data_IF_157184491365
#
_entry.id   IF_157184491365
#
_cell.length_a   1.000
_cell.length_b   1.000
_cell.length_c   1.000
_cell.angle_alpha   90.00
_cell.angle_beta   90.00
_cell.angle_gamma   90.00
#
_symmetry.space_group_name_H-M   'P 1'
#
loop_
_entity.id
_entity.type
_entity.pdbx_description
1 polymer ?
#
# COMPACT_ATOMS: atom_id res chain seq x y z
N UNK A 1 -84.75 44.40 34.60
CA UNK A 1 -84.12 45.25 35.82
C UNK A 1 -82.73 44.27 35.65
N UNK A 2 -81.87 44.91 36.59
CA UNK A 2 -80.37 44.89 36.60
C UNK A 2 -79.98 44.86 35.53
N UNK A 3 -78.30 46.08 35.36
CA UNK A 3 -77.56 45.91 35.05
C UNK A 3 -76.23 45.15 35.39
N UNK A 4 -75.19 44.55 34.24
CA UNK A 4 -74.21 43.96 34.95
C UNK A 4 -73.22 44.98 34.13
N UNK A 5 -72.39 45.66 34.80
CA UNK A 5 -71.20 46.57 34.43
C UNK A 5 -69.79 45.42 33.72
N UNK A 6 -69.36 45.94 32.75
CA UNK A 6 -68.42 45.28 31.55
C UNK A 6 -67.50 46.09 32.31
N UNK A 7 -66.46 45.37 33.29
CA UNK A 7 -65.16 45.74 33.81
C UNK A 7 -64.07 45.39 32.87
N UNK A 8 -63.54 46.28 31.59
CA UNK A 8 -62.20 45.70 31.17
C UNK A 8 -61.10 45.33 31.61
N UNK A 9 -60.37 44.37 31.77
CA UNK A 9 -59.54 44.19 31.96
C UNK A 9 -58.40 44.08 31.28
N UNK A 10 -57.26 45.20 31.18
CA UNK A 10 -55.78 45.02 30.74
C UNK A 10 -55.44 44.33 30.77
N UNK A 11 -55.26 42.98 29.60
CA UNK A 11 -54.05 41.97 30.22
C UNK A 11 -53.01 43.04 29.46
N UNK A 12 -51.83 42.96 30.06
CA UNK A 12 -50.26 43.60 29.66
C UNK A 12 -49.78 41.81 29.43
N UNK A 13 -49.37 42.00 27.98
CA UNK A 13 -48.64 41.18 26.82
C UNK A 13 -47.33 41.33 27.27
N UNK A 14 -46.25 40.77 28.15
CA UNK A 14 -45.15 40.37 27.78
C UNK A 14 -44.67 39.99 27.47
N UNK A 15 -43.98 40.50 25.96
CA UNK A 15 -43.17 39.56 25.25
C UNK A 15 -41.91 38.77 26.02
N UNK A 16 -41.86 37.39 25.97
CA UNK A 16 -40.59 36.79 26.39
C UNK A 16 -39.86 36.44 24.85
N UNK A 17 -39.31 36.93 24.72
CA UNK A 17 -38.35 36.75 24.17
C UNK A 17 -37.40 35.38 24.18
N UNK A 18 -37.83 34.34 23.47
CA UNK A 18 -37.04 33.37 23.56
C UNK A 18 -35.98 33.33 22.85
N UNK A 19 -34.55 33.29 23.45
CA UNK A 19 -33.00 33.40 22.43
C UNK A 19 -33.21 31.86 22.00
N UNK A 20 -33.37 31.52 20.94
CA UNK A 20 -33.17 29.88 20.46
C UNK A 20 -31.65 30.19 19.66
N UNK A 21 -30.99 29.83 20.46
CA UNK A 21 -29.22 29.34 20.58
C UNK A 21 -29.41 28.04 19.14
N UNK A 22 -29.20 28.70 18.10
CA UNK A 22 -28.56 27.98 17.05
C UNK A 22 -27.52 27.04 17.35
N UNK A 23 -27.05 25.98 17.29
CA UNK A 23 -25.98 25.02 17.76
C UNK A 23 -25.76 24.73 16.49
N UNK A 24 -24.95 25.62 15.76
CA UNK A 24 -24.24 25.10 14.39
C UNK A 24 -23.45 24.36 14.92
N UNK A 25 -24.41 22.68 14.26
CA UNK A 25 -23.66 21.57 14.58
C UNK A 25 -22.20 21.58 12.83
N UNK A 26 -21.14 22.51 12.87
CA UNK A 26 -20.39 22.09 11.90
C UNK A 26 -19.98 20.55 11.62
N UNK A 27 -20.78 19.79 10.78
CA UNK A 27 -20.12 18.97 10.06
C UNK A 27 -19.26 18.89 9.27
N UNK A 28 -17.77 18.91 9.84
CA UNK A 28 -16.79 18.56 9.56
C UNK A 28 -16.90 17.61 8.07
N UNK A 29 -17.06 17.74 6.69
CA UNK A 29 -16.99 16.76 5.76
C UNK A 29 -15.68 16.47 5.43
N UNK A 30 -15.05 15.42 6.10
CA UNK A 30 -13.78 15.44 6.10
C UNK A 30 -13.91 14.23 4.50
N UNK A 31 -13.19 15.12 3.45
CA UNK A 31 -13.12 14.58 2.52
C UNK A 31 -12.06 13.38 2.54
N UNK A 32 -12.95 12.67 2.42
CA UNK A 32 -11.55 10.95 1.91
C UNK A 32 -11.49 11.20 0.64
N UNK A 33 -10.16 12.06 0.11
CA UNK A 33 -9.39 11.93 -0.50
C UNK A 33 -9.18 10.57 -1.18
N UNK A 34 -9.85 9.57 -2.13
CA UNK A 34 -9.80 8.16 -2.67
C UNK A 34 -8.49 8.56 -2.67
N UNK A 35 -7.84 8.19 -2.57
CA UNK A 35 -6.33 7.68 -2.58
C UNK A 35 -6.44 7.11 -4.31
N UNK A 36 -6.20 8.21 -5.62
CA UNK A 36 -6.06 8.10 -6.79
C UNK A 36 -5.04 7.75 -7.85
N UNK A 37 -5.02 6.42 -8.58
CA UNK A 37 -4.48 5.70 -8.84
C UNK A 37 -3.64 6.86 -10.47
N UNK A 38 -2.74 7.68 -10.20
CA UNK A 38 -2.43 8.75 -11.01
C UNK A 38 -1.34 8.45 -11.86
N UNK A 39 -0.89 9.71 -13.15
CA UNK A 39 0.24 9.35 -13.88
C UNK A 39 0.92 10.52 -12.59
N UNK A 40 0.56 11.38 -12.02
CA UNK A 40 1.52 12.01 -11.43
C UNK A 40 1.64 11.87 -9.86
N UNK A 41 0.80 10.68 -8.92
CA UNK A 41 1.52 10.13 -8.50
C UNK A 41 2.83 9.14 -8.96
N UNK A 42 2.48 8.30 -9.92
CA UNK A 42 3.80 7.86 -10.31
C UNK A 42 5.15 8.47 -10.19
N UNK A 43 4.65 10.00 -11.38
CA UNK A 43 6.15 10.70 -11.14
C UNK A 43 6.75 11.29 -9.87
N UNK A 44 5.48 11.16 -8.56
CA UNK A 44 6.31 11.88 -7.76
C UNK A 44 6.91 10.59 -6.84
N UNK A 45 6.27 9.56 -7.16
CA UNK A 45 7.20 8.28 -6.38
C UNK A 45 8.48 8.14 -6.87
N UNK A 46 8.32 8.29 -8.65
CA UNK A 46 9.78 8.41 -9.43
C UNK A 46 11.19 9.28 -8.98
N UNK A 47 10.43 10.49 -7.85
CA UNK A 47 11.47 11.52 -7.91
C UNK A 47 12.23 11.30 -6.28
N UNK A 48 11.01 10.34 -6.00
CA UNK A 48 11.42 9.81 -4.68
C UNK A 48 12.39 8.51 -4.47
N UNK A 49 12.49 8.06 -5.58
CA UNK A 49 13.56 7.03 -6.09
C UNK A 49 14.96 7.53 -6.55
N UNK A 50 14.42 8.42 -7.35
CA UNK A 50 15.41 9.58 -7.53
C UNK A 50 16.23 9.78 -6.77
N UNK A 51 15.47 10.42 -5.90
CA UNK A 51 16.12 11.23 -4.42
C UNK A 51 16.81 10.49 -3.40
N UNK A 52 16.39 9.07 -3.47
CA UNK A 52 17.03 7.85 -2.79
C UNK A 52 18.31 7.22 -2.94
N UNK A 53 18.28 7.01 -4.37
CA UNK A 53 19.45 6.90 -4.65
C UNK A 53 20.51 7.89 -4.84
N UNK A 54 20.57 8.74 -5.42
CA UNK A 54 21.27 9.50 -5.66
C UNK A 54 22.11 9.84 -3.89
N UNK A 55 20.90 9.84 -2.87
CA UNK A 55 21.54 9.95 -1.93
C UNK A 55 22.11 9.16 -1.36
N UNK A 56 22.47 7.46 -1.80
CA UNK A 56 23.06 6.34 -1.43
C UNK A 56 24.33 6.41 -2.34
N UNK A 57 24.48 7.22 -3.26
CA UNK A 57 25.90 7.74 -3.70
C UNK A 57 27.21 8.24 -2.96
N UNK A 58 26.37 8.62 -2.05
CA UNK A 58 27.38 10.12 -1.28
C UNK A 58 27.77 8.97 0.14
N UNK A 59 29.13 8.78 0.01
CA UNK A 59 29.84 8.31 1.01
C UNK A 59 29.83 8.87 2.31
N UNK A 60 29.33 10.44 2.91
CA UNK A 60 29.44 10.80 3.87
C UNK A 60 28.09 11.53 4.53
N UNK A 61 27.00 11.05 4.01
CA UNK A 61 25.62 10.72 4.11
C UNK A 61 25.82 9.84 5.87
N UNK A 62 25.43 11.05 6.95
CA UNK A 62 24.74 10.40 8.12
C UNK A 62 24.23 9.33 8.11
N UNK A 63 24.02 8.25 9.09
CA UNK A 63 23.03 7.08 8.73
C UNK A 63 21.65 7.46 9.22
N UNK A 64 20.87 7.55 9.04
CA UNK A 64 19.22 7.40 9.78
C UNK A 64 18.78 9.09 9.63
N UNK A 65 19.05 10.15 9.01
CA UNK A 65 19.05 11.22 9.31
C UNK A 65 17.77 11.60 8.11
N UNK A 66 17.31 11.30 6.83
CA UNK A 66 16.92 11.28 5.57
C UNK A 66 15.78 10.12 6.04
N UNK A 67 14.95 10.71 6.35
CA UNK A 67 13.67 9.68 5.99
C UNK A 67 12.66 10.49 4.84
N UNK A 68 12.29 9.07 4.15
CA UNK A 68 11.25 9.25 2.71
C UNK A 68 10.16 8.69 2.89
N UNK A 69 8.78 9.08 3.17
CA UNK A 69 7.67 8.82 2.64
C UNK A 69 7.07 8.31 1.39
N UNK A 70 6.83 7.03 1.67
CA UNK A 70 6.06 6.78 0.19
C UNK A 70 4.89 6.11 0.16
N UNK A 71 3.62 6.50 -0.21
CA UNK A 71 2.30 6.04 -0.14
C UNK A 71 1.82 5.10 -1.45
N UNK A 72 0.90 4.10 -0.41
CA UNK A 72 0.29 2.99 -1.30
C UNK A 72 0.32 3.70 -2.55
N UNK A 73 -0.39 4.89 -2.52
CA UNK A 73 -1.11 4.96 -3.70
C UNK A 73 0.32 6.07 -5.08
N UNK A 74 0.93 6.20 -4.42
CA UNK A 74 2.35 6.68 -5.11
C UNK A 74 3.12 5.57 -6.19
N UNK A 75 3.48 4.03 -4.97
CA UNK A 75 3.85 3.28 -5.25
C UNK A 75 2.81 2.30 -6.12
N UNK A 76 1.39 2.20 -6.08
CA UNK A 76 0.83 1.40 -7.38
C UNK A 76 0.02 2.31 -8.30
N UNK A 77 0.47 3.72 -7.93
CA UNK A 77 0.58 4.30 -9.25
C UNK A 77 2.12 4.06 -10.23
N UNK A 78 2.86 4.03 -9.55
CA UNK A 78 4.21 3.65 -10.50
C UNK A 78 3.83 2.04 -10.67
N UNK A 79 3.78 1.45 -10.28
CA UNK A 79 3.41 0.32 -10.87
C UNK A 79 3.14 0.20 -12.13
N UNK A 80 1.83 0.64 -12.05
CA UNK A 80 0.76 1.07 -13.36
C UNK A 80 1.16 1.57 -14.18
N UNK A 81 1.91 2.86 -14.24
CA UNK A 81 2.50 3.88 -15.45
C UNK A 81 3.86 3.55 -15.91
N UNK A 82 4.84 3.15 -14.83
CA UNK A 82 6.54 3.33 -15.38
C UNK A 82 6.68 1.67 -14.82
N UNK A 83 6.65 0.41 -14.26
CA UNK A 83 7.44 -0.71 -14.21
C UNK A 83 7.16 -1.45 -15.42
N UNK A 84 6.25 -1.22 -16.45
CA UNK A 84 6.14 -2.65 -17.20
C UNK A 84 7.53 -2.78 -18.26
N UNK A 85 7.76 -1.96 -18.50
CA UNK A 85 9.87 -2.60 -19.31
C UNK A 85 10.34 -2.74 -18.00
N UNK A 86 10.13 -3.05 -16.83
CA UNK A 86 10.79 -3.38 -16.04
C UNK A 86 10.47 -4.72 -15.41
N UNK A 87 9.17 -5.34 -15.73
CA UNK A 87 8.79 -6.40 -15.30
C UNK A 87 9.17 -7.66 -15.91
N UNK A 88 9.17 -8.57 -15.09
CA UNK A 88 9.90 -9.72 -16.12
C UNK A 88 8.57 -10.62 -17.13
N UNK A 89 8.28 -11.34 -18.19
CA UNK A 89 8.11 -11.76 -19.32
C UNK A 89 7.31 -12.63 -18.71
N UNK A 90 5.57 -12.41 -18.42
CA UNK A 90 4.80 -13.63 -18.06
C UNK A 90 4.28 -12.75 -16.39
N UNK A 91 4.62 -11.52 -16.46
CA UNK A 91 4.31 -10.86 -14.74
C UNK A 91 3.59 -9.68 -15.54
N UNK A 92 2.65 -9.34 -14.76
CA UNK A 92 1.91 -8.04 -15.15
C UNK A 92 0.96 -8.00 -13.87
N UNK A 93 0.33 -6.47 -13.83
CA UNK A 93 0.18 -5.36 -13.24
C UNK A 93 -0.19 -6.04 -11.49
N UNK A 94 1.55 -5.95 -11.22
CA UNK A 94 1.92 -5.65 -9.91
C UNK A 94 0.84 -4.65 -8.93
N UNK A 95 0.55 -4.92 -7.63
CA UNK A 95 -0.30 -4.33 -6.82
C UNK A 95 0.19 -4.74 -5.65
N UNK A 96 0.19 -3.37 -4.04
CA UNK A 96 1.06 -3.49 -3.22
C UNK A 96 -0.43 -2.93 -1.92
N UNK A 97 -0.39 -3.59 -0.96
CA UNK A 97 -1.31 -3.02 -0.24
C UNK A 97 -0.55 -2.68 1.28
N UNK A 98 -0.50 -1.67 1.45
CA UNK A 98 0.46 -1.16 2.66
C UNK A 98 -0.24 -1.64 3.81
N UNK A 99 -0.32 -2.97 4.66
CA UNK A 99 -1.06 -2.75 6.21
C UNK A 99 -0.85 -2.02 7.07
N UNK A 100 0.28 -2.20 7.72
CA UNK A 100 0.95 -1.43 8.58
C UNK A 100 1.71 -2.61 9.76
N UNK A 101 2.63 -2.25 11.13
CA UNK A 101 3.26 -2.91 11.24
C UNK A 101 4.34 -3.82 10.40
N UNK A 102 5.27 -3.27 9.46
CA UNK A 102 5.50 -4.39 8.96
C UNK A 102 5.14 -5.40 7.89
N UNK A 103 3.66 -5.44 7.98
CA UNK A 103 2.59 -5.83 6.75
C UNK A 103 2.21 -5.62 5.54
N UNK A 104 2.73 -6.22 4.52
CA UNK A 104 2.27 -5.62 3.20
C UNK A 104 1.49 -7.32 2.65
N UNK A 105 0.81 -6.94 1.46
CA UNK A 105 0.05 -7.97 0.99
C UNK A 105 0.29 -7.52 -0.89
N UNK A 106 0.95 -8.34 -1.19
CA UNK A 106 1.01 -8.52 -2.93
C UNK A 106 -0.01 -9.02 -3.96
N UNK A 107 -0.04 -8.53 -4.56
CA UNK A 107 -0.51 -9.03 -6.01
C UNK A 107 0.03 -9.33 -7.26
N UNK A 108 -0.41 -10.01 -8.07
CA UNK A 108 0.59 -9.62 -9.86
C UNK A 108 -0.34 -10.97 -10.18
N UNK A 109 -0.33 -10.60 -11.79
CA UNK A 109 -0.96 -11.30 -12.63
C UNK A 109 0.55 -12.53 -13.34
N UNK A 110 0.67 -13.65 -13.14
CA UNK A 110 1.52 -14.34 -13.22
C UNK A 110 1.20 -15.47 -14.78
N UNK A 111 1.97 -15.75 -16.22
CA UNK A 111 1.90 -16.92 -16.29
C UNK A 111 2.87 -17.80 -15.72
N UNK A 112 1.86 -18.70 -15.50
CA UNK A 112 2.13 -19.79 -14.91
C UNK A 112 2.56 -21.24 -15.68
N UNK A 113 2.46 -21.44 -17.30
CA UNK A 113 2.33 -22.09 -18.11
C UNK A 113 4.16 -21.96 -18.41
N UNK A 114 4.21 -20.88 -18.09
CA UNK A 114 6.24 -20.94 -17.74
C UNK A 114 7.00 -21.51 -17.07
N UNK A 115 6.46 -21.67 -15.66
CA UNK A 115 6.81 -21.99 -14.96
C UNK A 115 7.71 -23.57 -14.43
N UNK A 116 7.15 -23.91 -15.28
CA UNK A 116 7.73 -25.55 -15.10
C UNK A 116 7.39 -26.45 -16.48
N UNK A 117 8.32 -26.69 -17.11
CA UNK A 117 8.84 -27.94 -18.24
C UNK A 117 8.46 -29.06 -17.51
N UNK A 118 7.35 -29.76 -17.58
CA UNK A 118 7.89 -31.55 -17.53
C UNK A 118 5.70 -31.91 -16.69
N UNK A 119 5.63 -33.43 -17.31
CA UNK A 119 4.68 -33.64 -17.02
C UNK A 119 4.14 -34.26 -15.53
N UNK A 120 4.78 -33.57 -14.63
CA UNK A 120 3.85 -33.34 -13.44
C UNK A 120 4.35 -31.90 -13.25
N UNK A 121 3.61 -30.67 -13.76
CA UNK A 121 3.54 -28.98 -13.52
C UNK A 121 2.74 -29.63 -12.36
N UNK A 122 2.62 -28.84 -11.07
CA UNK A 122 1.66 -28.37 -10.22
C UNK A 122 0.93 -27.25 -10.83
N UNK A 123 1.57 -26.96 -11.98
CA UNK A 123 0.90 -25.28 -12.18
C UNK A 123 -0.09 -25.54 -13.88
N UNK A 124 -0.37 -27.09 -13.85
CA UNK A 124 -0.65 -26.98 -15.00
C UNK A 124 -2.48 -26.89 -15.04
N UNK A 125 -2.49 -26.99 -14.17
CA UNK A 125 -4.09 -26.61 -13.64
C UNK A 125 -4.82 -25.31 -13.78
N UNK A 126 -3.87 -24.25 -13.46
CA UNK A 126 -3.68 -22.73 -13.71
C UNK A 126 -3.37 -22.44 -15.22
N UNK A 127 -4.54 -22.82 -15.58
CA UNK A 127 -4.29 -21.78 -17.74
C UNK A 127 -4.01 -20.73 -17.92
N UNK A 128 -2.73 -20.20 -18.54
CA UNK A 128 -2.75 -18.77 -18.72
C UNK A 128 -2.43 -17.55 -17.45
N UNK A 129 -2.69 -16.55 -17.71
CA UNK A 129 -2.25 -15.41 -16.27
C UNK A 129 -3.62 -15.97 -15.32
N UNK A 130 -2.77 -16.18 -14.03
CA UNK A 130 -3.63 -16.07 -13.00
C UNK A 130 -2.74 -15.06 -11.74
N UNK A 131 -3.98 -14.26 -11.04
CA UNK A 131 -3.13 -13.69 -10.03
C UNK A 131 -2.91 -14.37 -8.99
N UNK A 132 -1.51 -14.07 -8.37
CA UNK A 132 -0.76 -14.41 -7.47
C UNK A 132 -1.08 -13.83 -6.24
N UNK A 133 -1.58 -13.89 -5.16
CA UNK A 133 -1.68 -13.04 -3.60
C UNK A 133 -0.43 -13.39 -2.88
N UNK A 134 0.39 -12.74 -2.08
CA UNK A 134 0.91 -13.25 -1.00
C UNK A 134 0.37 -11.98 0.28
N UNK A 135 1.18 -12.56 1.47
CA UNK A 135 1.27 -11.59 2.46
C UNK A 135 2.02 -11.68 3.85
N UNK A 136 2.50 -11.17 3.82
CA UNK A 136 4.05 -11.35 4.98
C UNK A 136 4.34 -9.76 5.46
N UNK A 137 5.19 -10.19 6.56
CA UNK A 137 5.91 -9.24 7.49
C UNK A 137 7.11 -8.84 7.03
N UNK A 138 7.13 -7.69 6.54
CA UNK A 138 8.45 -6.98 6.00
C UNK A 138 9.40 -6.76 7.37
N UNK A 139 10.44 -7.11 7.72
CA UNK A 139 11.34 -6.58 8.84
C UNK A 139 12.86 -6.19 8.22
N UNK A 140 12.89 -4.60 8.42
CA UNK A 140 13.90 -4.04 8.31
C UNK A 140 15.11 -3.83 9.19
N UNK A 141 16.39 -3.82 9.32
CA UNK A 141 17.46 -3.47 10.05
C UNK A 141 18.77 -3.10 9.49
N UNK A 142 19.27 -2.26 9.80
CA UNK A 142 21.54 -1.86 9.72
C UNK A 142 21.39 -2.52 8.15
N UNK A 143 20.03 -1.57 7.29
CA UNK A 143 20.81 -1.90 5.50
C UNK A 143 19.97 -3.22 5.09
N UNK A 144 19.61 -4.51 6.00
CA UNK A 144 19.49 -5.71 5.65
C UNK A 144 17.74 -6.32 5.68
N UNK A 145 17.09 -6.77 4.79
CA UNK A 145 15.66 -6.93 4.84
C UNK A 145 15.30 -8.35 5.03
N UNK A 146 14.26 -8.66 5.50
CA UNK A 146 13.87 -9.84 5.63
C UNK A 146 12.30 -10.26 5.57
N UNK A 147 11.76 -10.96 4.41
CA UNK A 147 10.19 -10.72 4.78
C UNK A 147 9.83 -12.68 4.95
N UNK A 148 9.17 -12.24 5.87
CA UNK A 148 8.15 -13.64 6.35
C UNK A 148 7.01 -13.97 5.90
N UNK A 149 6.76 -14.99 5.01
CA UNK A 149 5.56 -14.94 4.42
C UNK A 149 4.70 -16.06 5.12
N UNK A 150 3.50 -15.22 5.56
CA UNK A 150 2.18 -15.48 6.10
C UNK A 150 1.46 -16.56 5.76
N UNK A 151 0.78 -15.97 3.81
CA UNK A 151 0.00 -16.90 3.37
C UNK A 151 0.34 -16.10 2.15
N UNK A 152 -0.41 -16.92 1.47
CA UNK A 152 -0.43 -17.32 -0.18
C UNK A 152 -1.69 -18.25 -0.64
N UNK A 153 -1.59 -17.45 -2.17
CA UNK A 153 -2.77 -18.19 -3.13
C UNK A 153 -2.74 -17.67 -4.05
N UNK A 154 -3.10 -18.78 -5.47
CA UNK A 154 -2.83 -18.77 -6.76
C UNK A 154 -4.45 -18.51 -7.32
N UNK A 155 -4.83 -17.88 -7.85
CA UNK A 155 -5.95 -17.72 -8.61
C UNK A 155 -7.16 -17.86 -7.36
N UNK A 156 -6.86 -17.38 -6.17
CA UNK A 156 -7.70 -17.67 -4.82
C UNK A 156 -7.32 -19.19 -4.48
N UNK A 157 -6.70 -19.27 -4.34
CA UNK A 157 -6.36 -21.40 -3.81
C UNK A 157 -5.15 -21.20 -3.09
N UNK A 158 -5.40 -21.32 -1.71
CA UNK A 158 -4.14 -21.58 -0.82
C UNK A 158 -3.40 -22.49 -1.24
N UNK A 159 -1.88 -21.55 -1.30
CA UNK A 159 -0.75 -22.81 -1.74
C UNK A 159 0.33 -23.09 -0.88
N UNK A 160 1.09 -23.94 -0.57
CA UNK A 160 1.93 -23.70 0.33
C UNK A 160 3.21 -23.10 -0.20
N UNK A 161 3.99 -22.52 0.28
CA UNK A 161 5.25 -21.46 0.54
C UNK A 161 6.18 -22.48 -0.69
N UNK A 162 6.43 -23.46 -0.78
CA UNK A 162 7.14 -24.02 -1.86
C UNK A 162 7.16 -23.98 -2.82
N UNK A 163 5.58 -23.86 -3.16
CA UNK A 163 5.07 -23.43 -4.89
C UNK A 163 5.21 -21.87 -5.41
N UNK A 164 4.67 -21.04 -3.69
CA UNK A 164 5.67 -19.37 -4.66
C UNK A 164 6.76 -19.46 -4.22
N UNK A 165 7.69 -19.99 -3.77
CA UNK A 165 9.45 -20.30 -4.10
C UNK A 165 9.88 -20.78 -5.23
N UNK A 166 9.28 -21.66 -6.08
CA UNK A 166 9.25 -21.90 -6.97
C UNK A 166 8.43 -20.66 -7.94
N UNK A 167 7.61 -19.95 -7.79
CA UNK A 167 7.53 -19.23 -9.66
C UNK A 167 8.06 -18.04 -8.71
N UNK A 168 8.39 -17.35 -7.39
CA UNK A 168 9.75 -16.58 -7.27
C UNK A 168 11.12 -17.01 -8.18
N UNK A 169 11.58 -17.90 -7.89
CA UNK A 169 12.80 -17.98 -8.14
C UNK A 169 12.68 -18.05 -9.89
N UNK A 170 11.79 -18.67 -10.45
CA UNK A 170 11.61 -18.64 -11.79
C UNK A 170 11.54 -17.19 -12.26
N UNK A 171 10.82 -16.18 -11.67
CA UNK A 171 11.07 -14.79 -12.18
C UNK A 171 11.48 -14.17 -12.07
N UNK A 172 12.71 -14.31 -10.97
CA UNK A 172 13.65 -13.63 -10.06
C UNK A 172 15.30 -13.99 -10.74
N UNK A 173 15.27 -14.73 -12.00
CA UNK A 173 16.79 -15.74 -12.34
C UNK A 173 17.02 -13.91 -12.88
N UNK A 174 18.18 -14.06 -12.82
CA UNK A 174 19.19 -12.89 -13.74
C UNK A 174 20.29 -13.56 -13.65
N UNK A 175 21.40 -13.12 -14.84
CA UNK A 175 22.79 -13.46 -15.21
C UNK A 175 23.69 -13.50 -13.32
N UNK A 176 23.06 -11.77 -12.72
CA UNK A 176 23.98 -12.33 -11.60
C UNK A 176 23.47 -13.68 -10.48
N UNK A 177 22.25 -13.98 -10.28
CA UNK A 177 21.43 -14.42 -9.55
C UNK A 177 20.36 -15.40 -10.58
N UNK A 178 21.37 -16.64 -11.16
CA UNK A 178 20.75 -17.75 -11.84
C UNK A 178 19.74 -19.01 -11.52
N UNK A 179 19.88 -18.67 -10.34
CA UNK A 179 19.29 -19.50 -8.98
C UNK A 179 17.51 -18.59 -8.43
N UNK A 180 17.43 -17.60 -8.88
CA UNK A 180 16.96 -16.44 -8.78
C UNK A 180 16.48 -16.54 -7.14
N UNK A 181 15.51 -15.09 -6.75
CA UNK A 181 15.88 -15.24 -4.99
C UNK A 181 14.74 -16.38 -4.31
N UNK A 182 15.30 -16.24 -3.11
CA UNK A 182 14.49 -17.32 -2.00
C UNK A 182 13.91 -16.16 -0.95
N UNK A 183 13.00 -16.50 -0.70
CA UNK A 183 11.80 -16.31 0.20
C UNK A 183 12.46 -16.13 1.37
N UNK A 184 13.18 -17.09 1.97
CA UNK A 184 14.06 -16.76 3.42
C UNK A 184 15.25 -16.37 3.56
N UNK A 185 15.90 -16.11 2.45
CA UNK A 185 16.92 -15.17 2.49
C UNK A 185 16.78 -13.48 2.90
N UNK A 186 17.69 -13.15 3.40
CA UNK A 186 17.85 -11.75 3.74
C UNK A 186 18.52 -10.96 2.65
N UNK A 187 18.24 -9.96 2.36
CA UNK A 187 18.32 -9.23 1.06
C UNK A 187 19.15 -7.58 1.76
N UNK A 188 20.04 -7.21 0.98
CA UNK A 188 20.15 -6.00 1.06
C UNK A 188 19.50 -5.19 0.85
N UNK A 189 19.69 -3.85 1.20
CA UNK A 189 18.74 -2.58 1.41
C UNK A 189 19.82 -1.86 0.25
N UNK A 190 18.84 -1.46 -0.87
CA UNK A 190 19.78 -0.66 -1.75
C UNK A 190 19.94 1.08 -1.12
N UNK A 191 20.74 1.43 -2.08
CA UNK A 191 21.25 3.11 -1.93
C UNK A 191 21.63 3.67 -0.19
N UNK A 192 21.90 2.44 0.10
CA UNK A 192 22.58 2.99 1.74
C UNK A 192 20.73 3.35 2.24
N UNK A 193 19.90 2.41 2.38
CA UNK A 193 19.19 2.23 2.88
C UNK A 193 19.24 1.94 4.24
N UNK A 194 18.66 2.27 5.68
CA UNK A 194 18.84 1.84 6.62
C UNK A 194 18.00 0.76 7.20
N UNK A 195 17.07 1.35 7.16
CA UNK A 195 15.21 0.91 7.45
C UNK A 195 14.22 0.98 7.01
N UNK A 196 13.00 0.25 6.34
CA UNK A 196 11.62 0.69 5.96
C UNK A 196 10.93 0.20 7.22
N UNK A 197 10.10 1.66 7.31
CA UNK A 197 9.27 1.57 8.23
C UNK A 197 7.89 1.33 7.79
N UNK A 198 7.14 -0.05 7.91
CA UNK A 198 5.75 -0.16 7.12
C UNK A 198 4.84 0.48 8.49
N UNK A 199 4.07 1.07 8.59
CA UNK A 199 2.66 1.94 8.30
C UNK A 199 1.52 1.61 7.62
N UNK A 200 0.58 2.01 7.97
CA UNK A 200 -0.73 2.00 7.62
C UNK A 200 -0.65 2.86 6.52
N UNK A 201 -0.81 1.99 5.45
CA UNK A 201 -0.76 2.75 3.90
C UNK A 201 0.44 3.63 3.46
N UNK A 202 1.30 3.41 4.18
CA UNK A 202 2.91 4.37 4.15
C UNK A 202 3.43 3.41 4.15
N UNK A 203 4.96 3.67 3.70
CA UNK A 203 5.86 3.22 4.24
C UNK A 203 7.19 4.73 4.45
N UNK A 204 7.82 3.90 5.45
CA UNK A 204 9.18 5.31 5.28
C UNK A 204 10.64 4.87 4.97
N UNK A 205 11.38 5.28 4.04
CA UNK A 205 12.56 4.91 4.21
C UNK A 205 13.64 5.26 4.59
N UNK A 206 14.52 5.42 5.59
CA UNK A 206 15.25 5.54 6.43
C UNK A 206 16.82 5.81 5.78
N UNK A 207 17.65 6.50 5.20
CA UNK A 207 19.19 6.45 5.17
C UNK A 207 19.78 6.85 6.04
#
# INVERSE_FOLDING_TARGET
>A
MLHCKMTLSTVSMTARTTLVTGVALGVALATLHAANISRQEADTFQRKIDAITRQGTFTSARPGLRRTSVSETELNSWFTYRSQPLLPRGVADPHVTIVGNGKLMGTVLVDLGSVSSGSLNPFSYFGGRVPVNVSGVLQTKDGEGHFELESSDIGGVPVPKPLIQQVLSYYSKTESHPQGFRLDDPFELPANIQKIEVGQGQAVVVQ
#
